data_IF_569924839647
#
_entry.id   IF_569924839647
#
_cell.length_a   1.000
_cell.length_b   1.000
_cell.length_c   1.000
_cell.angle_alpha   90.00
_cell.angle_beta   90.00
_cell.angle_gamma   90.00
#
_symmetry.space_group_name_H-M   'P 1'
#
loop_
_entity.id
_entity.type
_entity.pdbx_description
1 polymer ?
#
# COMPACT_ATOMS: atom_id res chain seq x y z
N UNK A 1 -41.91 5.74 11.80
CA UNK A 1 -40.74 6.85 12.41
C UNK A 1 -39.79 5.15 12.19
N UNK A 2 -38.68 5.33 10.96
CA UNK A 2 -37.48 4.51 11.14
C UNK A 2 -36.58 4.73 12.17
N UNK A 3 -36.40 3.67 13.30
CA UNK A 3 -35.39 4.47 13.88
C UNK A 3 -34.14 4.26 13.72
N UNK A 4 -32.95 5.20 14.27
CA UNK A 4 -31.78 5.11 13.87
C UNK A 4 -30.96 3.22 14.17
N UNK A 5 -31.06 2.62 13.60
CA UNK A 5 -30.64 1.07 13.70
C UNK A 5 -29.05 0.76 13.83
N UNK A 6 -28.29 0.80 14.66
CA UNK A 6 -26.62 0.44 14.10
C UNK A 6 -26.85 -1.27 13.80
N UNK A 7 -26.65 -1.06 12.69
CA UNK A 7 -25.91 -2.97 11.79
C UNK A 7 -25.13 -3.03 11.95
N UNK A 8 -23.80 -2.26 12.14
CA UNK A 8 -22.62 -3.02 12.82
C UNK A 8 -21.61 -1.88 13.10
N UNK A 9 -20.72 -2.87 14.64
CA UNK A 9 -20.20 -1.46 15.32
C UNK A 9 -18.58 -2.46 15.55
N UNK A 10 -17.62 -1.61 15.20
CA UNK A 10 -16.13 -2.56 15.22
C UNK A 10 -15.35 -1.32 16.25
N UNK A 11 -14.93 -1.88 16.96
CA UNK A 11 -14.24 -0.93 18.49
C UNK A 11 -12.76 -1.49 18.01
N UNK A 12 -11.83 -0.53 18.38
CA UNK A 12 -10.38 -1.28 18.17
C UNK A 12 -9.48 -0.60 19.50
N UNK A 13 -8.52 -1.37 19.58
CA UNK A 13 -8.18 -1.53 20.65
C UNK A 13 -6.58 -1.50 20.08
N UNK A 14 -5.02 -1.36 21.48
CA UNK A 14 -3.92 -1.52 21.45
C UNK A 14 -3.58 -2.56 20.29
N UNK A 15 -4.00 -3.56 20.09
CA UNK A 15 -3.55 -4.70 19.35
C UNK A 15 -4.30 -4.69 17.65
N UNK A 16 -5.47 -4.09 17.87
CA UNK A 16 -5.88 -3.89 16.38
C UNK A 16 -6.57 -2.04 16.82
N UNK A 17 -5.08 -1.53 16.08
CA UNK A 17 -5.37 0.01 15.90
C UNK A 17 -6.22 0.33 14.86
N UNK A 18 -7.42 1.56 15.25
CA UNK A 18 -7.86 2.14 13.98
C UNK A 18 -7.32 2.64 13.10
N UNK A 19 -7.59 2.63 11.79
CA UNK A 19 -6.97 3.25 9.96
C UNK A 19 -6.92 4.92 10.67
N UNK A 20 -5.69 5.19 10.75
CA UNK A 20 -5.35 6.68 10.83
C UNK A 20 -5.92 7.55 9.72
N UNK A 21 -6.59 8.54 10.24
CA UNK A 21 -7.50 9.05 9.40
C UNK A 21 -6.60 10.48 9.16
N UNK A 22 -5.66 10.57 8.16
CA UNK A 22 -4.79 12.45 8.28
C UNK A 22 -5.27 12.76 6.68
N UNK A 23 -5.35 14.00 7.29
CA UNK A 23 -5.32 15.01 6.12
C UNK A 23 -4.04 14.88 4.24
N UNK A 24 -4.06 14.98 3.56
CA UNK A 24 -3.12 14.44 2.54
C UNK A 24 -2.51 15.28 2.36
N UNK A 25 -3.20 17.36 2.86
CA UNK A 25 -1.70 18.16 2.76
C UNK A 25 -0.88 18.22 3.95
N UNK A 26 -1.22 16.99 5.04
CA UNK A 26 -0.77 17.49 6.42
C UNK A 26 0.87 16.29 5.81
N UNK A 27 0.40 15.20 4.88
CA UNK A 27 1.02 14.14 4.86
C UNK A 27 2.01 14.38 3.80
N UNK A 28 1.72 15.36 2.99
CA UNK A 28 2.44 16.03 1.31
C UNK A 28 3.11 17.04 2.43
N UNK A 29 2.83 17.67 3.02
CA UNK A 29 4.07 18.53 3.81
C UNK A 29 5.28 18.00 4.52
N UNK A 30 4.49 16.88 5.14
CA UNK A 30 5.92 16.28 6.11
C UNK A 30 6.73 15.28 4.79
N UNK A 31 6.06 14.86 3.96
CA UNK A 31 6.94 14.50 2.94
C UNK A 31 7.91 15.21 2.63
N UNK A 32 7.29 16.53 2.20
CA UNK A 32 8.05 17.12 1.66
C UNK A 32 8.94 18.30 2.86
N UNK A 33 9.07 17.87 3.97
CA UNK A 33 9.94 18.28 4.83
C UNK A 33 11.03 17.52 5.14
N UNK A 34 10.57 16.17 4.53
CA UNK A 34 11.66 15.05 4.87
C UNK A 34 12.58 14.84 3.39
N UNK A 35 11.92 15.38 2.45
CA UNK A 35 13.10 15.32 1.23
C UNK A 35 13.41 16.60 1.38
N UNK A 36 13.41 17.54 1.89
CA UNK A 36 14.17 19.10 1.94
C UNK A 36 15.84 18.57 2.91
N UNK A 37 15.49 17.84 3.61
CA UNK A 37 16.15 17.28 5.12
C UNK A 37 17.17 16.29 4.45
N UNK A 38 16.87 15.54 3.25
CA UNK A 38 17.81 14.14 2.41
C UNK A 38 18.83 14.47 1.57
N UNK A 39 20.10 14.96 1.81
CA UNK A 39 21.17 15.66 1.00
C UNK A 39 21.00 14.94 -0.43
N UNK A 40 20.68 13.63 -0.26
CA UNK A 40 20.72 12.87 -1.83
C UNK A 40 19.15 13.35 -2.78
N UNK A 41 18.38 13.81 -2.49
CA UNK A 41 17.38 14.68 -3.02
C UNK A 41 17.31 15.81 -3.87
N UNK A 42 17.37 15.75 -4.77
CA UNK A 42 17.26 17.37 -5.69
C UNK A 42 15.71 17.70 -6.18
N UNK A 43 15.24 18.36 -5.89
CA UNK A 43 13.86 18.73 -5.65
C UNK A 43 13.81 20.45 -6.54
N UNK A 44 13.33 19.85 -8.37
CA UNK A 44 13.35 20.92 -9.00
C UNK A 44 11.88 21.09 -9.04
N UNK A 45 10.65 22.29 -8.70
CA UNK A 45 9.76 22.74 -9.05
C UNK A 45 9.68 23.47 -10.04
N UNK A 46 8.07 23.26 -10.26
CA UNK A 46 8.14 24.33 -11.86
C UNK A 46 8.46 23.58 -13.08
N UNK A 47 8.19 22.26 -12.82
CA UNK A 47 9.15 21.95 -13.95
C UNK A 47 8.10 20.95 -14.69
N UNK A 48 7.73 20.81 -15.67
CA UNK A 48 6.85 20.12 -17.00
C UNK A 48 7.87 19.72 -17.56
N UNK A 49 7.53 17.90 -17.36
CA UNK A 49 8.36 16.71 -18.32
C UNK A 49 7.14 17.06 -19.32
N UNK A 50 8.23 16.85 -20.83
CA UNK A 50 7.29 17.17 -21.99
C UNK A 50 8.25 15.79 -22.95
N UNK A 51 9.62 15.43 -22.50
CA UNK A 51 9.83 14.62 -23.38
C UNK A 51 10.74 13.55 -22.47
N UNK A 52 10.86 12.37 -23.01
CA UNK A 52 11.40 11.38 -22.19
C UNK A 52 12.13 10.07 -23.65
N UNK A 53 13.63 10.38 -23.69
CA UNK A 53 14.05 9.30 -24.78
C UNK A 53 15.31 8.18 -23.95
N UNK A 54 14.82 6.87 -24.22
CA UNK A 54 15.63 5.99 -23.58
C UNK A 54 16.84 5.50 -24.26
N UNK A 55 17.79 4.86 -23.43
CA UNK A 55 18.69 4.23 -24.35
C UNK A 55 19.64 2.83 -22.92
N UNK A 56 20.28 2.29 -23.81
CA UNK A 56 20.58 0.94 -23.08
C UNK A 56 21.33 1.19 -21.30
N UNK A 57 21.74 2.48 -21.67
CA UNK A 57 22.78 3.00 -20.39
C UNK A 57 21.90 4.36 -19.86
N UNK A 58 20.58 4.47 -19.82
CA UNK A 58 20.13 5.59 -18.70
C UNK A 58 18.99 5.74 -19.59
N UNK A 59 17.98 6.66 -18.82
CA UNK A 59 17.13 7.68 -19.32
C UNK A 59 17.30 9.31 -19.58
N UNK A 60 16.93 9.66 -20.68
CA UNK A 60 17.17 11.40 -20.71
C UNK A 60 15.66 12.07 -20.66
N UNK A 61 15.51 12.99 -19.95
CA UNK A 61 14.30 13.81 -19.65
C UNK A 61 14.56 15.34 -20.17
N UNK A 62 13.30 15.76 -20.71
CA UNK A 62 13.44 17.34 -20.91
C UNK A 62 12.21 17.84 -20.10
N UNK A 63 12.76 18.90 -19.13
CA UNK A 63 11.49 19.64 -18.40
C UNK A 63 10.90 21.43 -19.17
N UNK A 64 9.81 21.22 -19.27
CA UNK A 64 9.50 23.19 -20.26
C UNK A 64 9.45 23.55 -18.75
N UNK A 65 9.76 25.03 -18.52
CA UNK A 65 9.58 26.00 -17.64
C UNK A 65 10.49 27.21 -17.54
N UNK A 66 9.98 28.14 -17.00
CA UNK A 66 11.42 28.81 -16.81
C UNK A 66 12.49 28.53 -16.64
N UNK A 67 13.11 27.40 -15.98
CA UNK A 67 14.38 26.87 -16.10
C UNK A 67 14.13 25.53 -16.67
N UNK A 68 13.99 25.11 -17.84
CA UNK A 68 13.50 24.33 -18.81
C UNK A 68 15.31 23.69 -19.06
N UNK A 69 14.96 22.32 -19.08
CA UNK A 69 16.46 21.85 -18.76
C UNK A 69 16.26 19.94 -19.36
N UNK A 70 17.77 19.91 -19.33
CA UNK A 70 17.53 17.91 -19.76
C UNK A 70 18.23 17.46 -18.51
N UNK A 71 17.69 16.52 -17.92
CA UNK A 71 18.08 15.72 -16.88
C UNK A 71 18.40 13.83 -17.47
N UNK A 72 19.37 13.26 -16.78
CA UNK A 72 20.01 12.31 -16.95
C UNK A 72 20.22 11.02 -16.00
N UNK A 73 19.34 10.49 -16.22
CA UNK A 73 19.23 9.52 -15.06
C UNK A 73 19.61 8.10 -15.52
N UNK A 74 19.87 6.92 -14.38
CA UNK A 74 19.49 5.42 -14.80
C UNK A 74 18.14 4.75 -15.01
N UNK A 75 17.10 5.45 -14.31
CA UNK A 75 16.00 5.54 -14.21
C UNK A 75 14.72 6.56 -14.19
N UNK A 76 13.90 6.52 -14.80
CA UNK A 76 12.62 7.49 -14.49
C UNK A 76 11.57 6.97 -13.62
N UNK A 77 10.89 6.97 -13.10
CA UNK A 77 9.52 7.05 -12.00
C UNK A 77 8.59 8.11 -12.22
N UNK A 78 7.14 7.22 -13.23
CA UNK A 78 6.52 8.29 -13.56
C UNK A 78 4.93 8.49 -11.90
N UNK A 79 5.25 9.27 -11.35
CA UNK A 79 4.47 9.49 -9.98
C UNK A 79 3.56 10.87 -10.56
N UNK A 80 3.13 10.84 -11.71
CA UNK A 80 2.96 12.24 -12.08
C UNK A 80 1.01 12.49 -12.24
N UNK A 81 0.61 11.38 -11.51
CA UNK A 81 -0.96 11.24 -10.93
C UNK A 81 -1.87 10.72 -12.10
N UNK A 82 -3.03 10.95 -11.89
CA UNK A 82 -4.01 10.46 -12.92
C UNK A 82 -3.68 10.59 -14.55
N UNK A 83 -3.32 11.83 -14.57
CA UNK A 83 -2.85 12.31 -16.16
C UNK A 83 -1.41 12.70 -16.54
N UNK A 84 -1.02 11.69 -16.29
CA UNK A 84 0.37 10.66 -16.15
C UNK A 84 1.08 11.36 -17.82
N UNK A 85 1.39 12.13 -17.94
CA UNK A 85 2.35 12.66 -19.10
C UNK A 85 3.36 11.38 -19.05
N UNK A 86 4.38 10.95 -18.07
CA UNK A 86 5.27 10.10 -17.79
C UNK A 86 4.30 8.72 -18.85
N UNK A 87 3.12 8.24 -18.19
CA UNK A 87 2.64 7.41 -19.50
C UNK A 87 2.22 7.22 -20.47
N UNK A 88 1.92 8.63 -20.77
CA UNK A 88 1.34 8.93 -22.48
C UNK A 88 2.58 9.47 -23.21
N UNK A 89 3.79 9.41 -22.80
CA UNK A 89 4.75 9.34 -23.76
C UNK A 89 5.57 7.96 -23.72
N UNK A 90 5.51 7.15 -23.08
CA UNK A 90 5.60 5.61 -22.47
C UNK A 90 4.86 5.02 -23.75
N UNK A 91 3.74 5.64 -24.24
CA UNK A 91 2.33 4.96 -25.11
C UNK A 91 1.88 3.50 -23.97
N UNK A 92 1.52 4.56 -23.47
CA UNK A 92 0.83 3.05 -22.25
C UNK A 92 -0.35 3.05 -22.03
N UNK A 93 -1.37 2.12 -22.67
CA UNK A 93 -2.74 2.67 -22.48
C UNK A 93 -3.28 1.97 -20.94
N UNK A 94 -4.24 3.14 -20.29
CA UNK A 94 -5.03 3.20 -18.99
C UNK A 94 -6.07 2.74 -19.21
N UNK A 95 -6.27 1.62 -19.82
CA UNK A 95 -8.36 0.81 -20.13
C UNK A 95 -8.66 1.08 -18.38
N UNK A 96 -9.94 1.20 -18.29
CA UNK A 96 -10.83 1.17 -17.13
C UNK A 96 -12.17 1.72 -17.01
N UNK A 97 -13.03 1.78 -15.94
CA UNK A 97 -14.26 2.79 -16.15
C UNK A 97 -13.95 3.92 -15.47
N UNK A 98 -15.26 5.11 -16.28
CA UNK A 98 -14.83 6.15 -15.96
C UNK A 98 -16.25 6.42 -14.79
N UNK A 99 -16.07 7.78 -13.88
CA UNK A 99 -17.08 7.79 -13.22
C UNK A 99 -17.61 6.77 -12.13
N UNK A 100 -17.05 5.76 -12.08
CA UNK A 100 -17.77 4.71 -10.93
C UNK A 100 -18.56 4.71 -10.39
N UNK A 101 -18.41 6.13 -9.08
CA UNK A 101 -18.72 6.75 -8.31
C UNK A 101 -18.71 8.31 -8.30
N UNK A 102 -19.23 9.00 -7.53
CA UNK A 102 -19.02 10.84 -7.49
C UNK A 102 -19.73 11.32 -6.12
N UNK A 103 -18.98 11.75 -5.46
CA UNK A 103 -18.73 12.04 -4.20
C UNK A 103 -18.82 13.46 -3.69
N UNK A 104 -19.72 14.04 -3.21
CA UNK A 104 -19.37 15.54 -2.59
C UNK A 104 -18.94 15.10 -1.10
N UNK A 105 -17.68 16.34 -1.30
CA UNK A 105 -17.15 16.06 0.34
C UNK A 105 -16.92 17.45 1.13
N UNK A 106 -16.81 17.43 2.10
CA UNK A 106 -16.91 19.01 3.09
C UNK A 106 -15.77 18.40 4.59
N UNK A 107 -14.68 19.46 4.48
CA UNK A 107 -13.95 19.01 5.52
C UNK A 107 -14.32 20.68 6.58
N UNK A 108 -14.99 20.17 7.90
CA UNK A 108 -15.45 21.58 8.69
C UNK A 108 -15.14 21.13 9.98
N UNK A 109 -14.82 21.84 10.77
CA UNK A 109 -14.55 22.02 12.23
C UNK A 109 -15.45 22.59 13.25
N UNK A 110 -15.94 21.17 14.27
CA UNK A 110 -16.69 21.03 14.52
C UNK A 110 -16.76 20.16 16.25
N UNK A 111 -17.74 20.23 17.25
CA UNK A 111 -17.63 19.60 17.91
C UNK A 111 -18.70 18.82 18.24
N UNK A 112 -18.54 17.47 18.21
CA UNK A 112 -19.56 16.50 18.07
C UNK A 112 -19.46 15.27 19.67
N UNK A 113 -20.62 15.23 19.68
CA UNK A 113 -20.87 14.24 21.39
C UNK A 113 -20.06 12.62 21.18
N UNK A 114 -19.46 12.54 20.12
CA UNK A 114 -19.00 11.17 19.70
C UNK A 114 -17.64 11.84 18.72
N UNK A 115 -16.39 12.03 19.64
CA UNK A 115 -15.46 13.08 18.79
C UNK A 115 -14.37 11.97 18.32
N UNK A 116 -14.10 10.29 18.64
CA UNK A 116 -13.52 9.27 18.03
C UNK A 116 -13.74 8.40 17.39
N UNK A 117 -15.27 8.42 17.20
CA UNK A 117 -16.27 7.88 15.73
C UNK A 117 -16.17 7.69 14.40
N UNK A 118 -15.97 7.22 13.39
CA UNK A 118 -16.39 6.92 12.60
C UNK A 118 -17.68 6.63 11.74
N UNK A 119 -18.42 7.51 11.14
CA UNK A 119 -19.72 6.91 10.91
C UNK A 119 -19.77 6.21 9.35
N UNK A 120 -20.84 4.86 8.95
CA UNK A 120 -21.55 5.02 7.93
C UNK A 120 -22.74 4.55 7.90
N UNK A 121 -23.85 6.09 7.38
CA UNK A 121 -24.97 5.93 6.82
C UNK A 121 -25.70 5.60 6.05
N UNK A 122 -26.59 4.45 5.90
CA UNK A 122 -27.30 4.27 4.88
C UNK A 122 -28.65 4.37 5.19
N UNK A 123 -29.02 5.13 3.85
CA UNK A 123 -30.54 5.56 3.77
C UNK A 123 -30.99 6.45 5.29
N UNK A 124 -30.40 7.68 5.44
CA UNK A 124 -30.48 8.64 7.12
C UNK A 124 -32.13 8.74 6.51
N UNK A 125 -32.84 8.44 7.20
CA UNK A 125 -34.17 9.19 7.51
C UNK A 125 -34.28 10.87 7.51
N UNK A 126 -33.74 11.16 8.50
CA UNK A 126 -33.66 13.01 8.69
C UNK A 126 -33.07 13.74 7.15
N UNK A 127 -32.20 13.01 6.14
CA UNK A 127 -32.29 14.04 4.99
C UNK A 127 -33.59 14.12 4.16
N UNK A 128 -33.36 15.37 3.55
CA UNK A 128 -34.04 16.09 3.01
C UNK A 128 -34.19 16.53 1.71
N UNK A 129 -32.56 16.75 1.29
CA UNK A 129 -31.82 17.95 0.55
C UNK A 129 -31.69 17.16 -0.85
N UNK A 130 -32.31 17.63 -2.30
CA UNK A 130 -31.16 16.81 -3.17
C UNK A 130 -31.47 15.62 -3.74
N UNK A 131 -30.74 15.06 -4.59
CA UNK A 131 -30.59 13.92 -5.43
C UNK A 131 -29.84 13.34 -4.68
N UNK A 132 -29.98 11.90 -4.13
CA UNK A 132 -29.50 10.86 -2.72
C UNK A 132 -29.09 9.25 -3.46
N UNK A 133 -27.68 8.91 -3.11
CA UNK A 133 -27.12 7.71 -3.35
C UNK A 133 -27.68 6.69 -2.67
N UNK A 134 -27.92 7.41 -1.27
CA UNK A 134 -28.15 6.31 0.45
C UNK A 134 -26.81 6.26 0.66
N UNK A 135 -26.16 6.93 0.89
CA UNK A 135 -24.99 6.89 1.11
C UNK A 135 -24.02 8.24 2.30
N UNK A 136 -23.53 8.25 3.31
CA UNK A 136 -22.70 9.31 3.82
C UNK A 136 -22.34 8.84 5.02
N UNK A 137 -20.42 9.05 4.62
CA UNK A 137 -19.44 8.45 5.41
C UNK A 137 -18.87 10.01 6.21
N UNK A 138 -18.57 9.54 7.62
CA UNK A 138 -18.03 10.47 7.96
C UNK A 138 -16.73 10.37 9.39
N UNK A 139 -16.09 11.12 8.92
CA UNK A 139 -14.43 10.57 9.68
C UNK A 139 -14.10 11.80 10.77
N UNK A 140 -14.00 11.66 11.99
CA UNK A 140 -13.08 12.31 12.54
C UNK A 140 -11.40 12.64 12.01
N UNK A 141 -10.83 13.73 12.03
CA UNK A 141 -9.35 14.17 11.60
C UNK A 141 -8.88 15.11 12.86
N UNK A 142 -7.39 15.26 12.93
CA UNK A 142 -6.91 15.58 14.09
C UNK A 142 -7.44 17.48 14.17
N UNK A 143 -7.09 17.52 15.52
CA UNK A 143 -7.63 19.11 15.64
C UNK A 143 -9.11 19.23 15.68
N UNK A 144 -9.80 18.61 15.67
CA UNK A 144 -11.27 18.61 15.85
C UNK A 144 -11.94 18.97 14.43
N UNK A 145 -11.48 18.30 13.19
CA UNK A 145 -11.84 18.66 12.25
C UNK A 145 -12.61 17.42 11.66
N UNK A 146 -13.29 17.44 10.94
CA UNK A 146 -14.59 16.67 10.65
C UNK A 146 -14.44 16.36 9.03
N UNK A 147 -14.35 15.31 8.15
CA UNK A 147 -14.44 14.96 7.07
C UNK A 147 -15.69 14.24 6.87
N UNK A 148 -16.56 15.08 5.94
CA UNK A 148 -17.87 14.78 5.72
C UNK A 148 -17.90 14.02 3.70
N UNK A 149 -18.75 12.66 3.90
CA UNK A 149 -18.72 12.37 2.12
C UNK A 149 -19.72 11.54 1.78
N UNK A 150 -20.45 12.51 1.05
CA UNK A 150 -21.55 12.21 0.70
C UNK A 150 -21.86 11.16 -0.65
N UNK A 151 -21.99 10.39 -1.31
CA UNK A 151 -21.98 9.75 -2.21
C UNK A 151 -23.25 10.27 -2.98
N UNK A 152 -23.08 10.90 -4.50
CA UNK A 152 -24.21 11.11 -5.39
C UNK A 152 -24.42 10.49 -6.08
N UNK A 153 -26.02 10.89 -6.69
CA UNK A 153 -26.39 9.71 -7.71
C UNK A 153 -25.33 9.94 -9.21
N UNK A 154 -25.39 8.50 -9.74
CA UNK A 154 -24.91 8.96 -10.84
C UNK A 154 -25.71 10.00 -11.60
N UNK A 155 -24.43 10.98 -12.66
CA UNK A 155 -24.70 11.66 -13.36
C UNK A 155 -23.59 13.20 -13.44
N UNK A 156 -23.97 14.67 -14.07
CA UNK A 156 -23.29 15.40 -14.21
C UNK A 156 -23.53 16.35 -13.13
N UNK A 157 -25.12 16.40 -12.85
CA UNK A 157 -25.86 17.37 -12.16
C UNK A 157 -24.98 18.01 -11.36
N UNK A 158 -25.12 19.45 -11.51
CA UNK A 158 -23.91 20.65 -10.54
C UNK A 158 -24.73 19.83 -9.04
N UNK A 159 -23.04 20.79 -8.38
CA UNK A 159 -23.25 20.09 -6.86
C UNK A 159 -23.14 21.82 -6.81
N UNK A 160 -24.77 22.75 -6.29
CA UNK A 160 -24.55 24.06 -5.74
C UNK A 160 -23.72 24.09 -3.84
N UNK A 161 -23.34 25.17 -3.66
CA UNK A 161 -22.82 25.74 -2.78
C UNK A 161 -24.22 25.49 -1.65
N UNK A 162 -25.27 26.19 -2.06
CA UNK A 162 -26.79 25.75 -1.28
C UNK A 162 -27.06 24.55 -0.68
N UNK A 163 -26.84 23.70 -1.98
CA UNK A 163 -27.05 22.68 -1.61
C UNK A 163 -26.05 21.58 -0.79
N UNK A 164 -25.04 21.75 -0.72
CA UNK A 164 -23.68 21.56 0.25
C UNK A 164 -24.03 21.77 1.48
N UNK A 165 -23.97 23.63 2.13
CA UNK A 165 -24.56 24.04 3.10
C UNK A 165 -25.98 23.00 3.84
N UNK A 166 -26.80 22.80 2.80
CA UNK A 166 -27.96 21.70 3.29
C UNK A 166 -27.88 20.90 4.03
N UNK A 167 -26.99 20.18 3.01
CA UNK A 167 -26.48 18.60 3.30
C UNK A 167 -25.24 18.78 4.60
N UNK A 168 -25.00 19.62 4.85
CA UNK A 168 -24.10 19.68 5.40
C UNK A 168 -25.18 19.78 7.40
N UNK A 169 -25.57 20.81 7.26
CA UNK A 169 -26.74 21.05 8.09
C UNK A 169 -28.24 20.07 8.49
N UNK A 170 -28.26 19.16 7.59
CA UNK A 170 -28.95 18.21 8.03
C UNK A 170 -28.22 16.74 8.65
N UNK A 171 -26.91 17.31 8.24
CA UNK A 171 -25.99 15.58 9.05
C UNK A 171 -25.61 16.00 9.95
N UNK A 172 -25.40 16.62 10.45
CA UNK A 172 -25.21 17.53 11.55
C UNK A 172 -26.24 17.63 12.77
N UNK A 173 -27.71 18.10 12.29
CA UNK A 173 -28.90 17.56 12.93
C UNK A 173 -28.70 16.45 12.89
N UNK A 174 -29.23 15.62 11.85
CA UNK A 174 -29.49 14.14 12.27
C UNK A 174 -28.37 13.15 13.53
N UNK A 175 -27.37 14.28 13.17
CA UNK A 175 -26.34 13.31 14.25
C UNK A 175 -26.56 13.75 15.86
N UNK A 176 -26.86 15.23 15.67
CA UNK A 176 -26.90 15.48 17.80
C UNK A 176 -28.27 15.45 17.96
N UNK A 177 -29.15 15.30 17.25
CA UNK A 177 -30.75 15.23 17.45
C UNK A 177 -31.56 16.32 17.89
N UNK A 178 -30.49 17.66 18.26
CA UNK A 178 -31.08 18.89 19.03
C UNK A 178 -30.62 20.23 18.40
N UNK A 179 -30.14 19.55 16.83
CA UNK A 179 -30.07 20.77 16.08
C UNK A 179 -28.63 20.66 15.08
N UNK A 180 -28.21 21.68 14.10
CA UNK A 180 -27.03 21.28 13.61
C UNK A 180 -26.14 22.10 14.78
N UNK A 181 -25.10 21.77 15.61
CA UNK A 181 -23.88 22.83 16.11
C UNK A 181 -23.20 24.02 15.05
N UNK A 182 -22.76 24.87 15.82
CA UNK A 182 -22.26 25.44 14.99
C UNK A 182 -20.52 25.32 14.58
N UNK A 183 -20.42 25.53 13.17
CA UNK A 183 -19.27 24.59 12.47
C UNK A 183 -18.41 25.84 12.04
N UNK A 184 -17.20 25.40 11.48
CA UNK A 184 -16.17 26.39 10.58
C UNK A 184 -15.82 25.34 9.21
N UNK A 185 -16.43 25.93 8.14
CA UNK A 185 -15.85 25.11 6.76
C UNK A 185 -14.42 25.48 6.24
N UNK A 186 -13.96 24.49 6.14
CA UNK A 186 -12.53 24.81 5.95
C UNK A 186 -12.43 24.50 4.60
N UNK A 187 -13.33 23.58 4.10
CA UNK A 187 -12.68 22.69 2.31
C UNK A 187 -14.15 22.27 2.04
N UNK A 188 -14.71 22.52 0.64
CA UNK A 188 -15.36 21.92 -0.27
C UNK A 188 -15.10 21.38 -1.44
N UNK A 189 -15.47 20.06 -1.63
CA UNK A 189 -15.40 19.55 -2.97
C UNK A 189 -16.29 18.88 -3.57
N UNK A 190 -16.38 18.52 -5.32
CA UNK A 190 -17.34 16.87 -5.84
C UNK A 190 -15.96 16.52 -6.51
N UNK A 191 -15.23 15.23 -6.31
CA UNK A 191 -14.63 14.50 -6.94
C UNK A 191 -15.37 13.56 -7.68
N UNK A 192 -14.69 12.88 -8.82
CA UNK A 192 -15.36 11.58 -9.44
C UNK A 192 -14.45 10.47 -9.59
N UNK A 193 -14.88 9.50 -9.18
CA UNK A 193 -13.75 8.14 -8.68
C UNK A 193 -13.93 7.65 -10.24
N UNK A 194 -12.43 7.33 -10.45
CA UNK A 194 -12.21 6.31 -11.82
C UNK A 194 -11.56 4.85 -11.13
N UNK A 195 -11.88 3.66 -12.42
CA UNK A 195 -11.70 2.51 -11.97
C UNK A 195 -10.43 2.48 -13.55
N UNK A 196 -9.16 2.48 -12.88
CA UNK A 196 -8.09 2.53 -14.25
C UNK A 196 -7.04 1.49 -13.79
N UNK A 197 -6.49 1.00 -15.14
CA UNK A 197 -5.21 0.22 -14.82
C UNK A 197 -4.33 0.27 -15.72
N UNK A 198 -2.86 0.66 -15.63
CA UNK A 198 -2.01 0.85 -16.42
C UNK A 198 -2.12 -0.74 -17.56
N UNK A 199 -1.69 -0.92 -18.63
CA UNK A 199 -1.37 -1.74 -19.46
C UNK A 199 -0.22 -2.87 -18.78
N UNK A 200 0.82 -1.63 -18.67
CA UNK A 200 2.35 -1.65 -18.17
C UNK A 200 2.87 -0.83 -17.24
N UNK A 201 3.42 -0.96 -16.41
CA UNK A 201 4.06 -0.57 -15.03
C UNK A 201 5.19 -0.21 -15.04
N UNK A 202 6.42 -0.60 -16.47
CA UNK A 202 7.72 -0.88 -16.99
C UNK A 202 7.64 -0.62 -18.02
N UNK A 203 8.30 -0.28 -18.80
CA UNK A 203 8.68 0.06 -20.20
C UNK A 203 10.19 0.22 -20.26
N UNK A 204 11.28 -0.46 -20.37
CA UNK A 204 12.44 -0.42 -20.23
C UNK A 204 12.98 -0.06 -18.88
N UNK A 205 13.63 1.12 -18.83
CA UNK A 205 13.88 1.89 -17.84
C UNK A 205 12.87 3.14 -16.98
N UNK A 206 12.12 3.27 -17.78
CA UNK A 206 10.46 3.55 -16.90
C UNK A 206 9.60 3.02 -16.07
N UNK A 207 9.20 3.76 -15.20
CA UNK A 207 8.07 3.23 -14.47
C UNK A 207 6.88 3.54 -14.05
N UNK A 208 6.10 3.21 -13.98
CA UNK A 208 4.75 4.02 -12.99
C UNK A 208 4.29 3.37 -11.94
N UNK A 209 4.15 4.60 -10.68
CA UNK A 209 3.66 4.31 -9.22
C UNK A 209 2.35 5.12 -9.05
N UNK A 210 1.55 4.85 -7.91
CA UNK A 210 0.58 5.44 -7.59
C UNK A 210 -0.98 5.93 -8.67
N UNK A 211 -1.13 6.92 -8.60
CA UNK A 211 -2.26 7.84 -9.98
C UNK A 211 -2.00 7.24 -11.29
N UNK A 212 -0.42 6.97 -11.31
CA UNK A 212 0.15 7.39 -13.09
C UNK A 212 0.19 6.04 -13.58
N UNK A 213 0.05 4.92 -12.39
CA UNK A 213 -0.32 3.42 -13.02
C UNK A 213 -1.61 3.07 -12.73
N UNK A 214 -2.10 3.75 -11.51
CA UNK A 214 -3.82 2.70 -11.07
C UNK A 214 -4.43 3.80 -10.61
N UNK A 215 -5.75 3.68 -10.84
CA UNK A 215 -7.19 4.90 -10.08
C UNK A 215 -7.86 3.68 -9.66
N UNK A 216 -8.14 3.53 -8.13
CA UNK A 216 -8.81 3.50 -7.47
C UNK A 216 -9.99 4.30 -6.57
N UNK A 217 -10.88 3.87 -5.80
CA UNK A 217 -11.56 5.10 -5.02
C UNK A 217 -13.03 4.97 -5.11
N UNK A 218 -13.72 3.51 -5.50
CA UNK A 218 -14.99 2.96 -5.06
C UNK A 218 -15.15 2.37 -3.66
N UNK A 219 -16.29 2.29 -2.86
CA UNK A 219 -16.25 1.54 -1.98
C UNK A 219 -15.16 1.77 -0.43
N UNK A 220 -14.35 3.18 -0.15
CA UNK A 220 -13.57 3.49 0.90
C UNK A 220 -12.10 3.13 0.38
N UNK A 221 -11.94 2.19 -0.60
CA UNK A 221 -10.71 1.72 -1.32
C UNK A 221 -9.80 3.08 -1.18
N UNK A 222 -8.52 2.71 -0.80
CA UNK A 222 -6.99 3.62 -0.16
C UNK A 222 -6.03 3.53 -1.58
N UNK A 223 -6.29 4.48 -2.54
CA UNK A 223 -5.48 4.67 -3.66
C UNK A 223 -4.44 5.12 -3.45
N UNK A 224 -4.00 6.38 -2.32
CA UNK A 224 -2.92 6.90 -1.57
C UNK A 224 -1.91 5.81 -0.64
N UNK A 225 -2.86 4.80 -0.21
CA UNK A 225 -1.89 3.51 0.45
C UNK A 225 -1.83 2.87 -0.66
N UNK A 226 -2.05 2.49 -2.06
CA UNK A 226 -1.66 1.69 -2.75
C UNK A 226 -0.55 2.34 -3.46
N UNK A 227 -0.10 3.39 -3.21
CA UNK A 227 0.65 4.25 -4.08
C UNK A 227 1.87 4.16 -3.29
N UNK A 228 1.81 4.49 -2.09
CA UNK A 228 2.66 4.17 -0.95
C UNK A 228 3.32 2.73 -0.98
N UNK A 229 2.69 1.90 -1.21
CA UNK A 229 2.91 0.82 -1.43
C UNK A 229 4.08 0.01 -2.43
N UNK A 230 3.23 0.85 -3.53
CA UNK A 230 4.36 0.95 -4.53
C UNK A 230 5.59 1.71 -4.73
N UNK A 231 5.42 2.69 -4.51
CA UNK A 231 7.12 2.78 -4.01
C UNK A 231 7.67 2.18 -3.01
N UNK A 232 7.09 1.90 -2.12
CA UNK A 232 7.99 0.93 -1.29
C UNK A 232 8.22 -0.72 -1.87
N UNK A 233 7.84 -1.09 -2.35
CA UNK A 233 8.30 -2.12 -3.50
C UNK A 233 9.13 -1.92 -4.55
N UNK A 234 8.78 -0.40 -5.16
CA UNK A 234 9.83 0.07 -6.06
C UNK A 234 11.26 0.36 -5.70
N UNK A 235 11.50 0.86 -4.48
CA UNK A 235 12.29 1.22 -4.21
C UNK A 235 13.80 0.51 -4.00
N UNK A 236 13.77 -0.24 -3.40
CA UNK A 236 14.44 -1.21 -3.00
C UNK A 236 15.00 -2.15 -4.01
N UNK A 237 13.97 -2.58 -4.71
CA UNK A 237 14.43 -3.22 -6.20
C UNK A 237 15.54 -2.37 -7.12
N UNK A 238 15.18 -0.99 -7.39
CA UNK A 238 15.87 -0.07 -7.53
C UNK A 238 17.19 0.20 -7.07
N UNK A 239 17.39 0.54 -5.86
CA UNK A 239 18.57 0.32 -4.92
C UNK A 239 19.65 -0.91 -5.48
N UNK A 240 18.87 -2.05 -5.19
CA UNK A 240 19.38 -3.15 -5.44
C UNK A 240 20.13 -3.32 -6.47
N UNK A 241 19.55 -2.98 -7.81
CA UNK A 241 19.73 -2.89 -9.53
C UNK A 241 21.36 -1.96 -9.52
N UNK A 242 20.91 -1.01 -8.76
CA UNK A 242 22.01 0.28 -9.01
C UNK A 242 22.71 0.11 -8.27
N UNK A 243 23.23 -0.71 -6.95
CA UNK A 243 24.17 -0.84 -6.28
C UNK A 243 25.08 -2.07 -6.31
N UNK A 244 24.29 -3.29 -6.70
CA UNK A 244 24.86 -4.63 -6.99
C UNK A 244 24.69 -4.87 -8.50
N UNK A 245 24.01 -4.12 -9.78
CA UNK A 245 24.46 -4.44 -10.91
C UNK A 245 23.12 -5.21 -11.12
N UNK A 246 22.55 -5.56 -13.10
CA UNK A 246 21.74 -5.87 -13.36
C UNK A 246 20.53 -7.28 -12.89
N UNK A 247 19.57 -7.19 -12.36
CA UNK A 247 18.39 -7.49 -12.34
C UNK A 247 17.57 -7.74 -12.89
N UNK A 248 17.32 -8.42 -13.75
CA UNK A 248 16.53 -7.91 -14.31
C UNK A 248 14.72 -8.33 -14.14
N UNK A 249 14.77 -9.73 -13.59
CA UNK A 249 13.71 -10.70 -13.13
C UNK A 249 13.38 -9.78 -11.74
N UNK A 250 14.32 -9.19 -11.01
CA UNK A 250 13.79 -8.59 -9.86
C UNK A 250 13.22 -7.19 -10.46
N UNK A 251 13.36 -6.18 -11.17
CA UNK A 251 12.85 -5.13 -11.78
C UNK A 251 11.45 -5.48 -12.41
N UNK A 252 11.13 -6.77 -13.32
CA UNK A 252 10.18 -6.76 -13.68
C UNK A 252 9.14 -7.07 -12.65
N UNK A 253 9.81 -8.16 -11.63
CA UNK A 253 8.48 -8.51 -10.47
C UNK A 253 7.61 -7.17 -9.75
N UNK A 254 8.19 -6.22 -9.82
CA UNK A 254 7.29 -5.14 -9.58
C UNK A 254 5.90 -4.88 -9.96
N UNK A 255 6.08 -4.81 -11.69
CA UNK A 255 4.75 -4.97 -12.37
C UNK A 255 4.01 -6.39 -11.70
N UNK A 256 4.32 -7.87 -11.52
CA UNK A 256 3.74 -8.92 -11.44
C UNK A 256 2.77 -8.49 -9.90
N UNK A 257 3.54 -8.19 -9.30
CA UNK A 257 3.66 -8.05 -7.50
C UNK A 257 2.37 -7.37 -7.83
N UNK A 258 2.52 -5.80 -7.84
CA UNK A 258 1.35 -4.63 -7.71
C UNK A 258 0.78 -4.52 -8.46
N UNK A 259 1.04 -4.89 -9.66
CA UNK A 259 -0.57 -4.47 -10.45
C UNK A 259 -1.32 -6.07 -10.31
N UNK A 260 -1.16 -7.12 -9.73
CA UNK A 260 -1.76 -8.43 -9.54
C UNK A 260 -2.51 -7.95 -7.77
N UNK A 261 -2.46 -7.69 -6.88
CA UNK A 261 -2.97 -6.97 -5.87
C UNK A 261 -3.94 -5.35 -6.17
N UNK A 262 -3.35 -5.05 -6.91
CA UNK A 262 -4.77 -3.59 -7.37
C UNK A 262 -5.52 -4.25 -8.88
N UNK A 263 -5.20 -4.99 -9.55
CA UNK A 263 -6.33 -5.97 -10.06
C UNK A 263 -7.32 -6.65 -9.90
N UNK A 264 -6.60 -7.26 -8.69
CA UNK A 264 -7.46 -7.99 -7.73
C UNK A 264 -8.65 -7.35 -6.87
N UNK A 265 -8.53 -5.83 -6.48
CA UNK A 265 -8.85 -5.02 -5.65
C UNK A 265 -9.80 -4.53 -6.59
N UNK A 266 -9.77 -4.12 -7.91
CA UNK A 266 -10.88 -3.50 -9.11
C UNK A 266 -11.72 -4.65 -8.91
N UNK A 267 -10.97 -5.61 -9.80
CA UNK A 267 -11.74 -7.39 -9.75
C UNK A 267 -13.09 -7.13 -8.60
N UNK A 268 -12.65 -6.88 -7.23
CA UNK A 268 -13.47 -7.30 -5.99
C UNK A 268 -14.25 -5.94 -6.46
N UNK A 269 -14.13 -4.69 -6.07
CA UNK A 269 -14.91 -3.37 -6.41
C UNK A 269 -15.96 -3.53 -7.46
N UNK A 270 -15.44 -4.15 -8.81
CA UNK A 270 -16.53 -4.21 -9.88
C UNK A 270 -17.43 -5.44 -9.84
N UNK A 271 -17.11 -6.32 -9.08
CA UNK A 271 -18.33 -7.30 -8.68
C UNK A 271 -18.94 -6.59 -7.58
N UNK A 272 -18.51 -6.31 -6.64
CA UNK A 272 -19.57 -5.81 -5.56
C UNK A 272 -20.23 -4.24 -5.90
N UNK A 273 -19.79 -3.31 -6.44
CA UNK A 273 -20.72 -2.56 -6.64
C UNK A 273 -22.20 -2.96 -7.43
N UNK A 274 -21.97 -3.41 -8.09
CA UNK A 274 -23.25 -3.55 -8.66
C UNK A 274 -24.66 -4.13 -7.60
N UNK A 275 -24.21 -4.89 -6.85
CA UNK A 275 -24.97 -5.85 -5.71
C UNK A 275 -25.00 -4.71 -4.50
N UNK A 276 -24.43 -3.55 -4.31
CA UNK A 276 -24.36 -2.38 -3.34
C UNK A 276 -25.05 -1.32 -4.05
N UNK A 277 -25.14 -0.76 -4.96
CA UNK A 277 -25.64 0.39 -5.99
C UNK A 277 -26.59 -0.21 -6.58
N UNK A 278 -27.41 -0.85 -7.07
CA UNK A 278 -28.77 -1.61 -7.24
C UNK A 278 -29.21 -0.94 -8.25
N UNK A 279 -28.97 -1.44 -9.13
CA UNK A 279 -28.99 -0.74 -10.78
C UNK A 279 -30.22 -2.31 -11.10
N UNK A 280 -31.87 -1.39 -10.47
CA UNK A 280 -32.57 -1.85 -11.63
C UNK A 280 -32.80 -3.07 -11.83
N UNK A 281 -32.54 -4.21 -11.14
CA UNK A 281 -32.69 -5.76 -11.80
C UNK A 281 -33.90 -6.11 -10.40
N UNK A 282 -34.61 -7.20 -10.77
CA UNK A 282 -34.80 -8.51 -10.33
C UNK A 282 -35.06 -8.72 -8.87
N UNK A 283 -33.62 -8.28 -8.33
CA UNK A 283 -32.76 -9.11 -7.34
C UNK A 283 -33.90 -7.81 -5.92
N UNK A 284 -33.49 -6.55 -6.68
CA UNK A 284 -34.82 -5.46 -5.33
C UNK A 284 -36.06 -5.94 -5.07
N UNK A 285 -36.22 -7.15 -5.42
CA UNK A 285 -37.84 -7.95 -4.55
C UNK A 285 -37.71 -9.12 -4.06
N UNK A 286 -36.31 -8.71 -3.80
CA UNK A 286 -36.22 -10.05 -2.92
C UNK A 286 -36.08 -9.01 -0.89
N UNK A 287 -36.47 -9.25 -0.49
CA UNK A 287 -36.53 -8.29 1.19
C UNK A 287 -35.56 -9.35 1.77
N UNK A 288 -34.40 -8.82 2.22
CA UNK A 288 -33.15 -9.22 3.16
C UNK A 288 -32.12 -9.61 2.42
N UNK A 289 -31.60 -9.93 1.04
CA UNK A 289 -30.54 -9.97 0.42
C UNK A 289 -29.50 -9.00 0.40
N UNK A 290 -29.82 -8.07 0.85
CA UNK A 290 -29.18 -6.68 1.06
C UNK A 290 -28.58 -6.53 1.85
N UNK A 291 -28.96 -6.86 3.18
CA UNK A 291 -27.81 -6.98 4.57
C UNK A 291 -27.08 -7.43 4.91
N UNK A 292 -26.92 -8.98 3.92
CA UNK A 292 -25.68 -9.06 3.98
C UNK A 292 -24.63 -8.93 3.30
N UNK A 293 -24.48 -8.15 2.51
CA UNK A 293 -23.49 -7.31 1.85
C UNK A 293 -23.13 -5.97 1.99
N UNK A 294 -23.37 -5.54 3.44
CA UNK A 294 -23.26 -4.07 4.02
C UNK A 294 -22.44 -4.48 4.67
N UNK A 295 -21.47 -5.41 5.43
CA UNK A 295 -20.59 -5.67 5.26
C UNK A 295 -18.89 -5.06 4.62
N UNK A 296 -19.38 -5.24 3.39
CA UNK A 296 -18.66 -5.14 2.09
C UNK A 296 -18.54 -3.04 2.25
N UNK A 297 -19.15 -2.41 2.54
CA UNK A 297 -19.02 -1.52 2.56
C UNK A 297 -17.80 -1.02 3.66
N UNK A 298 -18.16 -1.44 4.54
CA UNK A 298 -17.30 -1.50 5.88
C UNK A 298 -15.62 -1.81 5.44
N UNK A 299 -15.62 -2.96 4.60
CA UNK A 299 -13.99 -3.39 4.29
C UNK A 299 -13.12 -2.56 3.56
N UNK A 300 -13.20 -1.83 2.45
CA UNK A 300 -12.57 -1.12 2.41
C UNK A 300 -12.26 0.10 3.00
N UNK A 301 -12.97 0.63 4.08
CA UNK A 301 -12.54 1.95 4.90
C UNK A 301 -11.51 1.50 5.85
N UNK A 302 -11.96 0.20 6.10
CA UNK A 302 -11.43 -0.43 7.71
C UNK A 302 -9.97 -0.87 6.84
N UNK A 303 -9.67 -1.34 5.79
CA UNK A 303 -8.61 -1.92 5.14
C UNK A 303 -8.77 -3.29 5.43
N UNK A 304 -9.74 -4.25 5.31
CA UNK A 304 -10.54 -4.99 5.49
C UNK A 304 -10.59 -5.86 3.84
N UNK A 305 -10.41 -7.40 4.17
CA UNK A 305 -11.21 -8.05 2.64
C UNK A 305 -10.23 -8.04 1.45
N UNK A 306 -11.00 -7.93 -0.01
CA UNK A 306 -10.69 -7.84 -0.55
C UNK A 306 -10.58 -6.63 -1.25
N UNK A 307 -11.37 -5.22 -0.51
CA UNK A 307 -11.28 -4.32 -0.91
C UNK A 307 -9.83 -3.51 -0.15
N UNK A 308 -9.91 -4.03 1.10
CA UNK A 308 -8.91 -3.05 1.87
C UNK A 308 -7.72 -3.53 1.93
N UNK A 309 -7.65 -4.98 2.25
CA UNK A 309 -6.50 -5.69 3.41
C UNK A 309 -5.14 -5.65 2.19
N UNK A 310 -3.99 -5.35 2.88
CA UNK A 310 -2.55 -5.62 2.23
C UNK A 310 -2.76 -7.09 0.79
N UNK A 311 -2.21 -6.69 -0.19
CA UNK A 311 -1.96 -7.54 -0.35
C UNK A 311 -1.03 -8.57 -0.31
N UNK A 312 -0.98 -9.98 -1.07
CA UNK A 312 0.24 -11.08 -1.19
C UNK A 312 0.82 -11.05 -2.42
N UNK A 313 1.79 -11.22 -2.53
CA UNK A 313 2.94 -11.56 -3.43
C UNK A 313 3.47 -13.20 -3.30
N UNK A 314 2.49 -14.13 -3.27
CA UNK A 314 2.76 -15.51 -3.01
C UNK A 314 3.03 -16.00 -4.58
N UNK A 315 2.01 -15.04 -4.93
CA UNK A 315 2.17 -15.59 -6.99
C UNK A 315 3.52 -14.86 -7.64
N UNK A 316 4.76 -14.13 -7.11
CA UNK A 316 5.29 -13.71 -7.42
C UNK A 316 6.38 -14.32 -8.09
N UNK A 317 7.04 -13.86 -9.51
CA UNK A 317 8.31 -15.06 -9.67
C UNK A 317 9.49 -14.56 -8.82
N UNK A 318 9.48 -14.17 -8.02
CA UNK A 318 10.30 -14.20 -6.90
C UNK A 318 10.47 -15.27 -5.59
N UNK A 319 9.43 -15.68 -5.84
CA UNK A 319 8.25 -16.72 -4.18
C UNK A 319 9.81 -17.86 -4.61
N UNK A 320 10.62 -18.62 -3.97
CA UNK A 320 11.19 -19.31 -3.84
C UNK A 320 10.44 -20.74 -3.92
N UNK A 321 11.57 -21.89 -4.40
CA UNK A 321 10.45 -23.35 -4.80
C UNK A 321 10.61 -23.50 -3.01
N UNK A 322 9.34 -24.60 -2.69
CA UNK A 322 8.98 -24.97 -1.78
C UNK A 322 10.07 -25.80 -1.04
N UNK A 323 10.83 -25.93 0.17
CA UNK A 323 11.87 -26.98 0.73
C UNK A 323 11.19 -27.55 1.37
N UNK A 324 11.97 -29.32 2.10
CA UNK A 324 11.62 -29.93 3.15
C UNK A 324 11.76 -29.32 4.30
N UNK A 325 12.72 -28.22 4.54
CA UNK A 325 12.82 -27.58 5.92
C UNK A 325 11.66 -26.66 6.43
N UNK A 326 10.76 -26.27 5.26
CA UNK A 326 10.09 -25.31 5.86
C UNK A 326 9.08 -25.56 7.18
N UNK A 327 9.01 -24.57 7.38
CA UNK A 327 7.80 -24.82 8.94
C UNK A 327 7.01 -23.55 8.94
N UNK A 328 5.87 -24.40 9.37
CA UNK A 328 4.57 -23.33 9.82
C UNK A 328 4.79 -21.64 10.48
N UNK A 329 4.59 -20.82 9.74
CA UNK A 329 4.10 -19.99 10.97
C UNK A 329 2.74 -18.69 10.71
N UNK A 330 2.83 -17.95 11.26
CA UNK A 330 0.76 -17.61 10.73
C UNK A 330 1.10 -16.68 9.98
N UNK A 331 2.24 -16.16 9.67
CA UNK A 331 2.04 -15.34 8.20
C UNK A 331 2.48 -16.17 6.86
N UNK A 332 1.31 -16.20 6.20
CA UNK A 332 2.03 -16.60 4.71
C UNK A 332 3.00 -16.34 4.04
N UNK A 333 3.61 -16.92 3.15
CA UNK A 333 4.25 -16.94 2.38
C UNK A 333 4.02 -15.85 1.37
N UNK A 334 5.15 -14.48 0.96
CA UNK A 334 4.44 -13.67 0.14
C UNK A 334 3.54 -12.35 1.14
N UNK A 335 3.50 -12.74 2.23
CA UNK A 335 2.57 -11.48 3.02
C UNK A 335 3.66 -10.70 3.76
N UNK A 336 3.04 -9.94 4.21
CA UNK A 336 3.44 -8.65 5.15
C UNK A 336 3.77 -9.07 6.66
N UNK A 337 5.29 -9.40 6.88
CA UNK A 337 5.39 -9.90 8.53
C UNK A 337 4.84 -9.22 9.50
N UNK A 338 4.19 -9.92 10.67
CA UNK A 338 4.21 -9.56 11.56
C UNK A 338 5.52 -8.26 12.52
N UNK A 339 4.87 -7.29 13.23
CA UNK A 339 5.72 -6.05 13.58
C UNK A 339 5.97 -6.77 14.85
N UNK A 340 6.85 -7.84 15.37
CA UNK A 340 7.58 -8.55 16.77
C UNK A 340 8.44 -6.86 16.94
N UNK A 341 9.08 -7.37 18.10
CA UNK A 341 10.52 -7.02 18.83
C UNK A 341 11.35 -7.51 18.48
N UNK A 342 12.06 -7.29 17.91
CA UNK A 342 13.65 -7.97 17.68
C UNK A 342 14.73 -6.98 18.35
N UNK A 343 15.86 -8.13 18.41
CA UNK A 343 17.37 -7.67 18.79
C UNK A 343 18.07 -7.51 17.63
N UNK A 344 18.58 -6.39 17.32
CA UNK A 344 18.99 -6.74 16.70
C UNK A 344 20.90 -6.61 16.45
N UNK A 345 21.88 -6.25 15.78
CA UNK A 345 23.25 -7.12 15.75
C UNK A 345 23.97 -5.96 16.88
N UNK A 346 23.76 -4.78 16.73
CA UNK A 346 24.14 -3.77 17.93
C UNK A 346 23.61 -3.87 19.10
N UNK A 347 22.49 -5.17 19.40
CA UNK A 347 22.17 -5.09 20.79
C UNK A 347 20.84 -4.40 21.20
N UNK A 348 20.33 -3.60 20.25
CA UNK A 348 19.44 -2.48 20.61
C UNK A 348 17.94 -3.31 20.31
N UNK A 349 16.92 -3.12 20.74
CA UNK A 349 15.43 -3.47 20.97
C UNK A 349 14.67 -2.91 20.24
N UNK A 350 14.01 -3.03 18.96
CA UNK A 350 13.35 -2.48 18.37
C UNK A 350 12.40 -2.69 17.60
N UNK A 351 11.21 -2.62 17.26
CA UNK A 351 9.91 -3.46 16.38
C UNK A 351 10.64 -3.51 14.64
N UNK A 352 10.57 -4.46 14.61
CA UNK A 352 11.17 -5.32 13.27
C UNK A 352 10.60 -4.22 12.26
N UNK A 353 9.59 -3.56 11.64
CA UNK A 353 9.17 -2.27 11.08
C UNK A 353 10.22 -1.40 10.93
N UNK A 354 10.82 -1.18 12.25
CA UNK A 354 12.09 -0.23 11.98
C UNK A 354 13.67 -0.19 11.39
N UNK A 355 13.37 -1.77 10.87
CA UNK A 355 14.53 -2.55 10.10
C UNK A 355 14.02 -2.89 8.74
N UNK A 356 13.03 -2.39 8.48
CA UNK A 356 12.10 -3.00 7.24
C UNK A 356 13.29 -1.26 6.18
N UNK A 357 13.38 -1.46 5.06
CA UNK A 357 13.59 -0.14 3.99
C UNK A 357 14.83 0.34 4.07
N UNK A 358 15.86 -0.58 4.49
CA UNK A 358 17.19 -0.22 4.91
C UNK A 358 18.16 -0.95 3.58
N UNK A 359 17.77 -1.28 2.74
CA UNK A 359 18.01 -1.83 1.35
C UNK A 359 19.03 -3.34 1.50
N UNK A 360 18.46 -4.14 3.08
CA UNK A 360 19.19 -5.72 3.17
C UNK A 360 18.09 -6.40 3.47
N UNK A 361 18.18 -7.66 3.08
CA UNK A 361 17.18 -9.06 3.74
C UNK A 361 17.33 -8.65 5.00
N UNK A 362 16.37 -8.90 5.27
CA UNK A 362 16.49 -9.28 6.55
C UNK A 362 15.78 -10.66 7.17
N UNK A 363 16.60 -11.24 8.23
CA UNK A 363 17.19 -12.71 8.31
C UNK A 363 16.46 -12.89 9.89
N UNK A 364 15.61 -12.93 10.22
CA UNK A 364 15.01 -13.55 11.79
C UNK A 364 14.77 -14.49 11.98
N UNK A 365 15.84 -14.90 13.44
CA UNK A 365 15.66 -16.09 14.27
C UNK A 365 14.51 -15.98 15.50
N UNK A 366 13.76 -16.90 15.35
CA UNK A 366 12.99 -16.82 16.71
C UNK A 366 13.79 -17.76 17.82
N UNK A 367 14.16 -17.30 18.57
CA UNK A 367 15.37 -18.22 19.64
C UNK A 367 14.30 -17.26 21.28
N UNK A 368 13.42 -18.36 21.95
CA UNK A 368 12.57 -18.16 23.14
C UNK A 368 14.36 -17.59 24.22
N UNK A 369 14.10 -16.77 25.64
CA UNK A 369 14.42 -16.94 26.48
C UNK A 369 16.21 -15.95 26.03
N UNK A 370 16.25 -15.29 24.80
CA UNK A 370 16.66 -14.19 24.58
C UNK A 370 17.55 -12.85 25.54
N UNK A 371 16.20 -12.55 25.91
CA UNK A 371 16.07 -11.40 27.08
C UNK A 371 16.79 -11.72 28.18
N UNK A 372 17.67 -13.33 28.59
CA UNK A 372 18.35 -13.56 29.62
C UNK A 372 19.78 -13.67 29.38
N UNK A 373 20.15 -13.33 27.94
CA UNK A 373 21.36 -13.82 27.62
C UNK A 373 22.32 -12.46 27.81
N UNK A 374 22.85 -12.25 28.55
CA UNK A 374 24.11 -10.92 28.10
C UNK A 374 24.12 -10.83 26.96
N UNK A 375 24.25 -9.51 26.77
CA UNK A 375 24.10 -9.16 25.45
C UNK A 375 25.40 -9.45 23.80
N UNK A 376 26.75 -9.73 24.93
CA UNK A 376 27.95 -10.11 24.46
C UNK A 376 28.14 -11.35 23.79
N UNK A 377 27.47 -12.30 24.16
CA UNK A 377 27.62 -13.55 24.21
C UNK A 377 26.84 -14.51 23.19
N UNK A 378 25.77 -14.11 22.85
CA UNK A 378 24.66 -14.34 21.87
C UNK A 378 24.88 -15.11 20.83
N UNK A 379 25.70 -14.48 19.92
CA UNK A 379 26.14 -14.66 18.79
C UNK A 379 26.91 -15.83 18.84
N UNK A 380 27.67 -16.18 19.84
CA UNK A 380 28.72 -17.01 19.89
C UNK A 380 28.15 -18.54 20.59
N UNK A 381 26.84 -18.32 21.30
CA UNK A 381 25.77 -19.40 21.75
C UNK A 381 25.09 -20.14 21.03
N UNK A 382 25.13 -21.82 20.85
CA UNK A 382 23.97 -22.70 20.48
C UNK A 382 24.54 -22.36 18.48
N UNK A 383 22.85 -22.24 18.47
CA UNK A 383 22.95 -22.29 16.53
C UNK A 383 23.04 -21.18 15.78
N UNK A 384 23.55 -20.03 16.69
CA UNK A 384 23.78 -18.59 16.34
C UNK A 384 25.28 -18.05 15.49
N UNK A 385 26.45 -18.99 15.66
CA UNK A 385 27.40 -19.14 15.08
C UNK A 385 27.17 -19.90 13.48
N UNK A 386 26.52 -20.55 13.70
CA UNK A 386 26.21 -21.34 12.09
C UNK A 386 25.72 -20.32 11.52
N UNK A 387 24.25 -20.01 12.05
CA UNK A 387 23.28 -18.59 11.33
C UNK A 387 24.12 -17.66 10.82
N UNK A 388 24.61 -16.88 11.45
CA UNK A 388 25.83 -16.01 11.44
C UNK A 388 26.63 -15.95 10.35
N UNK A 389 27.67 -16.58 10.29
CA UNK A 389 28.26 -17.75 8.75
C UNK A 389 27.31 -17.88 7.81
N UNK A 390 26.27 -18.12 7.79
CA UNK A 390 25.38 -18.35 6.94
C UNK A 390 25.04 -16.81 6.23
N UNK A 391 24.55 -15.97 7.05
CA UNK A 391 24.41 -15.34 6.53
C UNK A 391 24.89 -14.05 5.85
N UNK A 392 26.29 -14.41 6.62
CA UNK A 392 27.62 -13.14 6.45
C UNK A 392 27.72 -14.00 4.73
N UNK A 393 27.51 -15.17 4.55
CA UNK A 393 28.33 -15.84 3.33
C UNK A 393 27.08 -15.64 2.09
N UNK A 394 25.89 -14.72 2.72
CA UNK A 394 24.74 -14.58 1.59
C UNK A 394 25.48 -13.42 0.16
N UNK A 395 24.91 -13.44 -0.81
CA UNK A 395 25.95 -13.11 -1.70
C UNK A 395 25.04 -11.17 -1.75
N UNK A 396 24.28 -11.08 -0.92
CA UNK A 396 23.64 -10.21 -0.60
C UNK A 396 23.49 -9.56 0.33
N UNK A 397 23.82 -7.61 0.77
CA UNK A 397 23.45 -7.22 2.47
C UNK A 397 22.15 -7.95 2.51
N UNK A 398 22.50 -8.56 4.20
CA UNK A 398 21.54 -9.45 4.88
C UNK A 398 22.22 -8.70 6.25
N UNK A 399 20.95 -8.76 7.23
CA UNK A 399 21.03 -8.12 8.44
C UNK A 399 20.26 -9.47 9.41
N UNK A 400 20.87 -9.81 10.58
CA UNK A 400 20.50 -10.69 10.98
C UNK A 400 20.04 -10.17 12.67
N UNK A 401 18.68 -10.34 12.84
CA UNK A 401 17.86 -10.72 14.01
C UNK A 401 17.55 -11.66 14.32
N UNK A 402 16.73 -10.90 15.66
CA UNK A 402 16.85 -12.44 16.87
C UNK A 402 15.20 -12.15 17.48
N UNK A 403 14.02 -12.79 17.53
CA UNK A 403 13.14 -12.54 17.61
C UNK A 403 12.68 -13.29 18.96
N UNK A 404 12.10 -12.85 20.28
CA UNK A 404 11.49 -13.78 21.43
C UNK A 404 11.00 -14.99 21.35
N UNK A 405 9.80 -14.19 20.24
CA UNK A 405 8.74 -15.38 19.46
C UNK A 405 8.16 -14.28 18.17
N UNK A 406 7.62 -15.35 17.27
CA UNK A 406 7.02 -14.56 16.62
C UNK A 406 5.13 -15.22 15.90
N UNK A 407 4.58 -14.92 15.93
CA UNK A 407 3.32 -15.45 15.34
C UNK A 407 3.02 -17.50 14.45
N UNK A 408 2.78 -18.46 15.45
CA UNK A 408 2.69 -19.19 15.03
C UNK A 408 4.49 -20.05 14.77
N UNK A 409 5.31 -19.28 14.96
CA UNK A 409 6.52 -19.98 14.82
C UNK A 409 7.02 -20.66 15.67
N UNK A 410 7.59 -21.83 15.72
CA UNK A 410 7.69 -22.89 16.88
C UNK A 410 9.90 -22.28 17.19
N UNK A 411 10.09 -22.72 18.42
CA UNK A 411 11.67 -22.08 18.50
C UNK A 411 12.72 -22.39 17.83
N UNK A 412 13.72 -21.47 17.33
CA UNK A 412 14.52 -22.09 16.34
C UNK A 412 14.11 -21.71 14.82
N UNK A 413 12.82 -21.15 14.78
CA UNK A 413 12.19 -20.83 13.19
C UNK A 413 13.31 -19.98 12.58
N UNK A 414 13.80 -19.83 11.42
CA UNK A 414 14.47 -18.70 10.76
C UNK A 414 13.64 -17.78 9.48
N UNK A 415 13.30 -16.76 9.52
CA UNK A 415 12.31 -16.56 8.60
C UNK A 415 13.28 -15.42 7.70
N UNK A 416 13.02 -15.53 6.08
CA UNK A 416 13.73 -14.71 5.75
C UNK A 416 12.44 -13.93 5.07
N UNK A 417 13.23 -12.23 4.87
CA UNK A 417 12.09 -11.51 4.99
C UNK A 417 12.78 -10.23 4.10
N UNK A 418 11.66 -9.65 2.78
CA UNK A 418 12.26 -8.92 1.82
C UNK A 418 12.66 -7.45 2.65
N UNK A 419 13.48 -6.58 2.45
CA UNK A 419 13.53 -4.84 2.49
C UNK A 419 11.77 -4.17 2.66
N UNK A 420 10.99 -4.61 1.86
CA UNK A 420 9.38 -4.30 1.82
C UNK A 420 8.56 -5.12 2.92
N UNK A 421 9.22 -5.88 3.37
CA UNK A 421 8.32 -6.62 4.65
C UNK A 421 7.62 -7.83 4.74
N UNK A 422 7.71 -8.15 3.19
CA UNK A 422 7.31 -9.34 2.91
C UNK A 422 7.64 -11.13 3.20
N UNK A 423 6.87 -11.90 3.39
CA UNK A 423 8.45 -13.31 3.78
C UNK A 423 8.39 -13.64 2.77
N UNK A 424 10.02 -14.06 2.82
CA UNK A 424 9.90 -15.02 1.56
C UNK A 424 9.90 -16.58 1.90
N UNK A 425 10.25 -17.01 2.83
CA UNK A 425 10.43 -18.70 3.51
C UNK A 425 10.18 -18.59 5.53
N UNK A 426 9.70 -19.42 5.79
CA UNK A 426 10.41 -19.73 7.21
C UNK A 426 10.87 -21.44 7.55
N UNK A 427 11.98 -21.57 7.87
CA UNK A 427 12.50 -22.56 7.39
C UNK A 427 12.85 -23.20 9.77
N UNK A 428 12.75 -24.35 9.79
CA UNK A 428 12.55 -25.19 10.85
C UNK A 428 14.43 -25.33 11.14
N UNK A 429 15.12 -24.51 11.83
CA UNK A 429 16.86 -24.42 11.87
C UNK A 429 17.58 -23.76 11.21
N UNK A 430 18.19 -23.92 11.50
CA UNK A 430 19.35 -23.38 10.17
C UNK A 430 19.73 -24.51 9.12
N UNK A 431 19.67 -24.01 7.57
CA UNK A 431 19.54 -24.80 6.68
C UNK A 431 20.39 -23.69 5.41
N UNK A 432 21.36 -23.58 5.40
CA UNK A 432 22.32 -22.50 4.73
C UNK A 432 21.80 -22.93 3.32
N UNK A 433 21.61 -24.07 2.92
CA UNK A 433 21.33 -24.36 1.09
C UNK A 433 19.84 -23.65 1.02
N UNK A 434 19.05 -24.00 1.78
CA UNK A 434 17.72 -23.02 1.74
C UNK A 434 18.12 -22.25 1.63
N UNK A 435 18.36 -21.39 2.70
CA UNK A 435 18.95 -20.22 2.78
C UNK A 435 18.87 -18.85 1.82
N UNK A 436 20.15 -19.74 1.36
CA UNK A 436 20.47 -19.47 -0.13
C UNK A 436 19.85 -19.24 -1.71
N UNK A 437 19.18 -20.22 -1.75
CA UNK A 437 18.66 -20.67 -2.70
C UNK A 437 17.36 -19.20 -2.63
N UNK A 438 16.99 -19.40 -1.04
CA UNK A 438 16.04 -18.68 -1.14
C UNK A 438 15.98 -16.96 -0.95
N UNK A 439 17.05 -16.51 -0.86
CA UNK A 439 18.10 -15.33 -1.12
C UNK A 439 18.29 -14.38 -2.63
N UNK A 440 18.50 -15.95 -3.40
CA UNK A 440 18.77 -15.93 -4.84
C UNK A 440 17.51 -15.62 -4.90
N UNK A 441 16.79 -16.45 -5.08
CA UNK A 441 15.10 -16.28 -5.87
C UNK A 441 14.55 -14.90 -5.55
N UNK A 442 14.54 -14.35 -4.38
CA UNK A 442 14.20 -12.96 -3.61
C UNK A 442 14.74 -11.52 -4.59
N UNK A 443 15.88 -12.06 -5.47
CA UNK A 443 16.50 -10.76 -6.38
C UNK A 443 16.33 -11.86 -7.78
N UNK A 444 15.63 -12.22 -8.42
CA UNK A 444 15.58 -12.80 -9.41
C UNK A 444 16.14 -14.07 -10.21
N UNK A 445 17.24 -14.54 -8.77
CA UNK A 445 18.23 -15.63 -9.24
C UNK A 445 19.20 -14.69 -10.20
N UNK A 446 20.59 -15.32 -10.36
CA UNK A 446 21.56 -15.12 -11.46
C UNK A 446 20.62 -15.50 -12.74
N UNK A 447 20.93 -14.15 -13.48
CA UNK A 447 20.43 -14.00 -15.24
C UNK A 447 20.97 -15.07 -15.71
N UNK A 448 20.00 -16.16 -16.31
CA UNK A 448 20.74 -16.85 -17.46
C UNK A 448 21.53 -17.03 -18.36
N UNK A 449 21.77 -15.34 -18.67
CA UNK A 449 22.73 -14.85 -19.23
C UNK A 449 24.31 -15.28 -18.55
N UNK A 450 24.41 -14.67 -17.38
CA UNK A 450 25.55 -14.99 -16.70
C UNK A 450 26.25 -16.05 -16.60
N UNK A 451 25.05 -17.49 -16.26
CA UNK A 451 25.75 -18.58 -16.54
C UNK A 451 26.06 -18.85 -18.05
N UNK A 452 25.21 -18.29 -18.83
CA UNK A 452 25.73 -18.79 -20.10
C UNK A 452 26.46 -18.09 -20.88
N UNK A 453 27.51 -17.13 -20.26
CA UNK A 453 28.93 -16.11 -20.78
C UNK A 453 29.96 -16.85 -19.77
N UNK A 454 29.97 -17.39 -18.53
CA UNK A 454 30.65 -17.88 -17.50
C UNK A 454 31.09 -19.40 -18.00
N UNK A 455 30.09 -20.06 -18.49
CA UNK A 455 29.92 -21.72 -19.42
C UNK A 455 30.33 -21.62 -20.51
N UNK A 456 30.48 -20.48 -21.72
CA UNK A 456 30.83 -20.01 -23.18
C UNK A 456 32.81 -19.57 -22.92
N UNK A 457 32.80 -18.48 -21.73
CA UNK A 457 34.38 -18.51 -21.67
C UNK A 457 34.73 -19.80 -20.94
N UNK A 458 34.33 -20.68 -20.20
CA UNK A 458 35.05 -21.89 -19.48
C UNK A 458 35.45 -22.74 -20.49
N UNK A 459 34.52 -22.86 -21.37
CA UNK A 459 34.36 -23.60 -22.48
C UNK A 459 35.45 -23.39 -23.64
N UNK A 460 36.15 -22.17 -23.56
CA UNK A 460 37.18 -21.51 -24.85
C UNK A 460 38.74 -21.11 -24.14
N UNK A 461 39.10 -21.68 -23.12
CA UNK A 461 39.93 -21.78 -22.69
C UNK A 461 40.79 -23.41 -22.83
#
# INVERSE_FOLDING_TARGET
>A
LRRKQVTNEVAFDDAEPAPLHIAQHVLTAALRAAVAREPLIELAVDSRLDTIEQEPAGVTAHTRGANGTWWRGSYLVGCDGPRSTVRKLQDIRFPGRTAVERHAVAALRTELPRPEEAFLHRSPPWRTSGPFAGEITARPLPDGVWRLDWLLPPGKDLVTPELLLARIRETLTGWTGEGAPAYELLDTGVHTVHHRLARRWRAGRVFLAGDAAHLLGALGTHGLDEGLRDADNLAWKLATVHHHGPHEALLDSYQTERRAVVAARLRAADQVLPVLRGGGGLRSYVPGAGRQHDALLMDGHLGHGALGAPGSYAGSPLAPEPVDAETPVDTPVGEAVADVVVTAEDGTFVPLRERLGRGALLVVLVAPGTVVWERRHWVSAGIMPRLAAAVAALPHPAELLVAESYPGAAPHTVLLVRPDGHLVTALGGVHPAALYTAAEATLGGATATTRAEEHAEAGAR
#
